data_IF_354290319740
#
_entry.id   IF_354290319740
#
_cell.length_a   1.000
_cell.length_b   1.000
_cell.length_c   1.000
_cell.angle_alpha   90.00
_cell.angle_beta   90.00
_cell.angle_gamma   90.00
#
_symmetry.space_group_name_H-M   'P 1'
#
loop_
_entity.id
_entity.type
_entity.pdbx_description
1 polymer ?
#
# COMPACT_ATOMS: atom_id res chain seq x y z
N UNK A 1 3.81 -3.96 4.52
CA UNK A 1 3.09 -3.45 3.12
C UNK A 1 3.42 -1.50 2.97
N UNK A 2 2.20 -1.30 3.46
CA UNK A 2 1.26 -0.14 3.27
C UNK A 2 2.51 0.80 3.82
N UNK A 3 2.79 0.65 5.25
CA UNK A 3 3.89 1.80 6.18
C UNK A 3 4.95 2.09 5.23
N UNK A 4 5.95 0.68 4.66
CA UNK A 4 7.04 0.52 4.11
C UNK A 4 6.41 1.57 2.70
N UNK A 5 5.90 1.86 1.99
CA UNK A 5 5.35 2.39 0.60
C UNK A 5 5.68 3.86 1.68
N UNK A 6 4.52 4.41 2.40
CA UNK A 6 4.59 5.55 3.08
C UNK A 6 5.58 6.54 3.48
N UNK A 7 6.77 5.07 4.22
CA UNK A 7 7.76 5.80 4.58
C UNK A 7 8.71 6.24 3.78
N UNK A 8 8.35 5.58 2.16
CA UNK A 8 9.43 5.71 1.27
C UNK A 8 8.96 6.95 0.36
N UNK A 9 7.90 7.04 0.11
CA UNK A 9 7.30 8.32 0.16
C UNK A 9 7.78 9.51 0.64
N UNK A 10 7.56 9.78 2.36
CA UNK A 10 7.93 10.86 3.14
C UNK A 10 9.45 10.88 3.12
N UNK A 11 9.95 9.50 2.80
CA UNK A 11 11.50 10.39 2.82
C UNK A 11 12.11 10.48 1.70
N UNK A 12 11.38 10.24 0.48
CA UNK A 12 11.68 11.19 -0.58
C UNK A 12 11.27 12.55 -0.70
N UNK A 13 10.31 13.17 -0.14
CA UNK A 13 9.66 14.02 -0.20
C UNK A 13 10.55 15.04 0.91
N UNK A 14 11.18 14.75 1.99
CA UNK A 14 12.40 14.94 2.72
C UNK A 14 13.55 14.95 2.06
N UNK A 15 13.93 14.39 1.05
CA UNK A 15 14.92 13.90 0.62
C UNK A 15 16.26 13.32 1.51
N UNK A 16 15.72 12.47 2.28
CA UNK A 16 16.24 11.60 3.00
C UNK A 16 16.32 9.98 2.51
N UNK A 17 15.64 10.06 1.17
CA UNK A 17 15.59 8.60 0.65
C UNK A 17 17.05 8.13 0.23
N UNK A 18 17.10 6.75 0.38
CA UNK A 18 18.59 5.62 0.36
C UNK A 18 17.87 4.87 -1.14
N UNK A 19 18.46 4.70 -2.27
CA UNK A 19 19.68 6.20 -2.76
C UNK A 19 18.10 7.34 -2.96
N UNK A 20 19.17 8.28 -3.25
CA UNK A 20 18.65 9.78 -3.35
C UNK A 20 17.83 9.71 -5.01
N UNK A 21 18.94 9.05 -5.87
CA UNK A 21 18.04 8.57 -6.87
C UNK A 21 17.09 8.02 -7.36
N UNK A 22 16.24 7.36 -6.42
CA UNK A 22 15.49 6.18 -6.63
C UNK A 22 13.97 7.14 -7.14
N UNK A 23 13.43 6.21 -8.42
CA UNK A 23 12.14 7.05 -8.98
C UNK A 23 11.55 5.68 -8.45
N UNK A 24 11.63 4.03 -8.50
CA UNK A 24 10.63 3.28 -8.86
C UNK A 24 11.08 2.44 -7.94
N UNK A 25 9.92 1.69 -6.78
CA UNK A 25 10.20 0.59 -6.19
C UNK A 25 9.85 -0.70 -6.79
N UNK A 26 9.90 -1.90 -7.58
CA UNK A 26 9.00 -3.29 -8.02
C UNK A 26 8.85 -4.03 -7.09
N UNK A 27 7.74 -4.42 -6.16
CA UNK A 27 7.51 -5.58 -5.61
C UNK A 27 6.87 -6.69 -6.49
N UNK A 28 7.65 -7.65 -6.32
CA UNK A 28 6.75 -9.45 -6.99
C UNK A 28 6.16 -10.29 -5.56
N UNK A 29 4.74 -10.33 -5.64
CA UNK A 29 4.39 -10.87 -4.55
C UNK A 29 3.13 -11.58 -5.23
N UNK A 30 2.45 -12.29 -4.18
CA UNK A 30 0.81 -13.22 -4.92
C UNK A 30 0.33 -12.51 -4.62
N UNK A 31 -1.32 -12.53 -5.31
CA UNK A 31 -2.81 -12.01 -4.96
C UNK A 31 -3.17 -12.36 -3.74
N UNK A 32 -2.40 -12.34 -2.60
CA UNK A 32 -2.79 -12.37 -1.48
C UNK A 32 -2.21 -10.83 -0.95
N UNK A 33 -1.47 -10.34 -1.49
CA UNK A 33 -0.47 -9.43 -1.25
C UNK A 33 -1.28 -7.98 -1.81
N UNK A 34 -1.69 -8.35 -2.53
CA UNK A 34 -2.23 -6.70 -3.48
C UNK A 34 -3.64 -7.06 -2.83
N UNK A 35 -4.71 -8.44 -2.49
CA UNK A 35 -5.81 -7.79 -1.77
C UNK A 35 -5.50 -7.17 -0.79
N UNK A 36 -4.71 -8.06 0.34
CA UNK A 36 -4.47 -7.42 1.62
C UNK A 36 -4.04 -5.66 1.47
N UNK A 37 -3.08 -5.26 0.34
CA UNK A 37 -2.50 -4.43 0.19
C UNK A 37 -4.28 -2.75 -0.25
N UNK A 38 -4.40 -3.13 -1.26
CA UNK A 38 -6.27 -2.70 -1.37
C UNK A 38 -7.32 -2.55 -0.35
N UNK A 39 -7.49 -3.54 0.67
CA UNK A 39 -8.33 -3.95 1.24
C UNK A 39 -8.14 -2.81 2.58
N UNK A 40 -6.64 -3.06 3.23
CA UNK A 40 -6.03 -1.82 4.04
C UNK A 40 -6.45 -0.58 3.70
N UNK A 41 -6.28 -0.20 2.55
CA UNK A 41 -6.54 0.98 1.88
C UNK A 41 -8.20 1.20 1.80
N UNK A 42 -9.20 0.19 2.07
CA UNK A 42 -10.70 0.78 1.52
C UNK A 42 -10.62 0.54 -0.04
N UNK A 43 -9.78 0.06 -0.49
CA UNK A 43 -10.01 0.39 -1.90
C UNK A 43 -10.43 -0.82 -2.74
N UNK A 44 -10.39 -2.00 -2.18
CA UNK A 44 -10.85 -3.54 -3.37
C UNK A 44 -12.24 -4.01 -2.98
N UNK A 45 -12.76 -3.93 -3.80
CA UNK A 45 -14.02 -3.83 -4.43
C UNK A 45 -14.58 -5.83 -4.62
N UNK A 46 -13.74 -6.52 -3.43
CA UNK A 46 -13.94 -8.13 -3.29
C UNK A 46 -14.36 -9.16 -4.79
N UNK A 47 -13.45 -8.44 -5.74
CA UNK A 47 -13.20 -9.55 -7.13
C UNK A 47 -11.95 -10.18 -6.66
N UNK A 48 -12.06 -11.44 -7.72
CA UNK A 48 -10.64 -12.60 -7.73
C UNK A 48 -9.79 -11.58 -8.66
N UNK A 49 -8.47 -11.75 -7.98
CA UNK A 49 -7.85 -11.53 -8.57
C UNK A 49 -7.20 -12.13 -9.49
N UNK A 50 -6.83 -11.60 -10.50
CA UNK A 50 -6.64 -12.37 -12.20
C UNK A 50 -5.04 -12.27 -12.14
N UNK A 51 -3.68 -12.93 -12.41
CA UNK A 51 -3.17 -13.28 -13.05
C UNK A 51 -2.34 -12.06 -13.77
N UNK A 52 -1.26 -11.37 -13.40
CA UNK A 52 -0.71 -10.49 -13.69
C UNK A 52 -1.34 -9.14 -13.02
N UNK A 53 -2.28 -9.24 -11.94
CA UNK A 53 -2.87 -8.06 -11.60
C UNK A 53 -1.91 -7.17 -10.70
N UNK A 54 -1.98 -5.72 -10.85
CA UNK A 54 -0.61 -4.89 -10.52
C UNK A 54 -1.68 -3.49 -9.84
N UNK A 55 -0.72 -2.92 -9.00
CA UNK A 55 -1.21 -2.01 -8.05
C UNK A 55 0.08 -0.81 -8.42
N UNK A 56 -0.17 0.40 -9.08
CA UNK A 56 0.55 1.11 -9.41
C UNK A 56 0.42 2.29 -7.75
N UNK A 57 1.39 2.97 -7.12
CA UNK A 57 0.96 4.01 -5.83
C UNK A 57 2.13 5.06 -6.42
N UNK A 58 1.65 5.86 -7.20
CA UNK A 58 2.41 7.31 -7.84
C UNK A 58 2.62 8.30 -6.83
N UNK A 59 3.73 8.97 -6.67
CA UNK A 59 3.70 9.78 -5.69
C UNK A 59 4.50 11.06 -6.65
N UNK A 60 3.54 12.55 -6.71
CA UNK A 60 3.84 13.20 -7.45
C UNK A 60 4.05 14.49 -6.81
N UNK A 61 4.69 15.22 -7.38
CA UNK A 61 5.31 16.70 -6.80
C UNK A 61 4.56 18.19 -8.26
N UNK A 62 4.19 18.95 -7.72
CA UNK A 62 4.01 20.12 -8.26
C UNK A 62 3.83 21.41 -7.07
N UNK A 63 5.47 22.08 -7.78
CA UNK A 63 5.58 23.38 -6.93
C UNK A 63 5.55 23.28 -6.05
N UNK A 64 6.08 22.28 -4.99
CA UNK A 64 6.42 22.07 -3.54
C UNK A 64 5.33 20.96 -2.99
N UNK A 65 3.87 21.31 -3.62
CA UNK A 65 2.77 20.47 -3.17
C UNK A 65 3.31 19.01 -3.44
N UNK A 66 2.41 17.78 -2.84
CA UNK A 66 2.82 16.59 -2.62
C UNK A 66 1.68 15.84 -3.04
N UNK A 67 1.00 15.02 -3.66
CA UNK A 67 0.13 13.52 -4.25
C UNK A 67 0.37 12.85 -4.20
N UNK A 68 -0.05 11.75 -3.55
CA UNK A 68 -0.22 10.08 -3.86
C UNK A 68 -1.72 10.21 -5.07
N UNK A 69 -1.32 8.82 -6.11
CA UNK A 69 -2.22 8.42 -6.73
C UNK A 69 -2.27 7.01 -6.93
N UNK A 70 -3.43 6.47 -6.85
CA UNK A 70 -3.00 4.89 -6.96
C UNK A 70 -4.37 4.33 -8.30
N UNK A 71 -3.42 3.26 -8.50
CA UNK A 71 -4.11 2.36 -9.86
C UNK A 71 -4.40 1.44 -9.72
N UNK A 72 -5.29 0.51 -10.34
CA UNK A 72 -5.30 -1.07 -10.45
C UNK A 72 -5.36 -1.21 -11.34
N UNK A 73 -4.55 -2.34 -12.22
CA UNK A 73 -4.41 -2.84 -13.48
C UNK A 73 -4.60 -4.47 -13.19
N UNK A 74 -6.34 -4.75 -13.18
CA UNK A 74 -6.35 -6.37 -13.50
C UNK A 74 -6.94 -7.01 -14.72
N UNK A 75 -7.00 -6.10 -16.03
CA UNK A 75 -7.30 -6.12 -17.08
C UNK A 75 -6.29 -5.74 -17.92
N UNK A 76 -6.13 -6.13 -19.38
CA UNK A 76 -5.20 -6.10 -20.38
C UNK A 76 -6.36 -5.24 -21.24
N UNK A 77 -7.00 -5.48 -21.07
CA UNK A 77 -8.23 -4.62 -22.17
C UNK A 77 -8.13 -3.08 -22.22
N UNK A 78 -8.17 -2.47 -21.15
CA UNK A 78 -8.22 -1.29 -20.52
C UNK A 78 -6.90 -0.45 -19.97
N UNK A 79 -6.81 0.66 -19.68
CA UNK A 79 -5.72 1.29 -19.08
C UNK A 79 -5.78 0.77 -17.62
N UNK A 80 -5.41 1.53 -16.70
CA UNK A 80 -5.24 1.02 -15.40
C UNK A 80 -6.59 1.90 -14.91
N UNK A 81 -7.12 1.40 -14.10
CA UNK A 81 -8.15 1.88 -13.10
C UNK A 81 -7.61 3.16 -11.95
N UNK A 82 -7.83 4.18 -12.16
CA UNK A 82 -7.80 4.96 -11.16
C UNK A 82 -8.68 5.09 -9.60
N UNK A 83 -8.39 4.50 -8.72
CA UNK A 83 -8.56 4.42 -7.25
C UNK A 83 -8.61 5.28 -6.75
N UNK A 84 -9.76 5.65 -5.70
CA UNK A 84 -9.86 6.71 -4.51
C UNK A 84 -10.17 6.27 -3.48
N UNK A 85 -9.07 6.82 -2.26
CA UNK A 85 -9.23 6.73 -0.84
C UNK A 85 -10.69 7.00 -0.54
N UNK A 86 -11.18 6.32 0.43
CA UNK A 86 -12.39 6.93 0.69
C UNK A 86 -11.39 8.23 2.24
N UNK A 87 -12.72 9.44 1.86
CA UNK A 87 -12.39 10.67 2.14
C UNK A 87 -10.96 11.68 1.51
N UNK A 88 -10.64 10.84 0.43
CA UNK A 88 -9.93 11.59 -0.87
C UNK A 88 -10.69 11.57 -1.91
N UNK A 89 -9.76 12.82 -2.88
CA UNK A 89 -10.03 12.02 -4.71
C UNK A 89 -8.84 11.30 -4.85
N UNK A 90 -8.63 11.13 -6.21
CA UNK A 90 -8.24 10.24 -6.74
C UNK A 90 -6.57 11.18 -7.28
N UNK A 91 -6.55 12.13 -7.03
CA UNK A 91 -5.19 13.25 -6.81
C UNK A 91 -5.30 13.10 -5.24
N UNK A 92 -4.35 12.54 -4.14
CA UNK A 92 -4.61 12.73 -2.87
C UNK A 92 -3.55 13.58 -2.41
N UNK A 93 -3.67 14.55 -1.30
CA UNK A 93 -2.47 15.32 -1.01
C UNK A 93 -1.64 13.86 0.01
N UNK A 94 -0.63 14.13 -0.21
CA UNK A 94 0.29 12.87 1.03
C UNK A 94 0.12 12.97 1.94
N UNK A 95 -0.24 14.41 2.67
CA UNK A 95 -0.24 14.58 4.14
C UNK A 95 -1.68 13.98 4.82
N UNK A 96 -2.74 13.98 3.66
CA UNK A 96 -4.24 13.66 3.98
C UNK A 96 -4.39 11.63 3.61
N UNK A 97 -3.53 11.81 2.50
CA UNK A 97 -3.38 10.06 2.71
C UNK A 97 -2.58 9.60 3.49
N UNK A 98 -1.46 9.91 4.48
CA UNK A 98 -1.04 9.73 5.59
C UNK A 98 -1.77 9.49 6.75
N UNK A 99 -2.52 10.58 6.97
CA UNK A 99 -3.68 11.32 7.89
C UNK A 99 -4.58 9.82 8.37
N UNK A 100 -5.09 9.57 6.73
CA UNK A 100 -6.52 8.58 6.39
C UNK A 100 -5.87 7.00 6.92
N UNK A 101 -4.81 6.32 6.59
CA UNK A 101 -4.22 5.23 6.35
C UNK A 101 -3.34 5.56 8.05
N UNK A 102 -3.08 6.45 8.84
CA UNK A 102 -2.67 6.09 10.43
C UNK A 102 -3.12 5.10 11.09
N UNK A 103 -4.73 4.94 11.08
CA UNK A 103 -4.97 3.96 11.74
C UNK A 103 -4.44 2.12 11.59
N UNK A 104 -4.43 2.25 10.64
CA UNK A 104 -4.03 1.10 9.80
C UNK A 104 -2.59 0.91 10.02
N UNK A 105 -1.49 1.52 9.76
CA UNK A 105 0.04 1.27 10.12
C UNK A 105 0.42 1.23 11.83
N UNK A 106 0.62 -0.02 11.82
CA UNK A 106 1.37 -0.38 12.91
C UNK A 106 2.45 0.54 13.33
N UNK A 107 2.05 1.14 14.67
CA UNK A 107 3.30 1.60 15.57
C UNK A 107 4.99 1.02 15.81
N UNK A 108 4.66 -0.02 16.17
CA UNK A 108 5.56 -1.64 17.13
C UNK A 108 4.97 -2.87 16.42
N UNK A 109 5.17 -2.97 15.18
CA UNK A 109 4.56 -4.48 15.10
C UNK A 109 4.92 -5.72 15.95
N UNK A 110 6.44 -5.85 16.14
CA UNK A 110 6.85 -6.85 17.02
C UNK A 110 5.70 -6.74 18.40
N UNK A 111 5.61 -5.67 19.45
CA UNK A 111 4.61 -5.98 20.25
C UNK A 111 3.35 -5.68 20.18
N UNK A 112 2.96 -5.39 18.60
CA UNK A 112 1.52 -5.12 18.23
C UNK A 112 0.90 -6.52 18.06
N UNK A 113 2.19 -8.04 17.86
CA UNK A 113 1.82 -8.80 17.47
C UNK A 113 2.37 -10.17 18.74
N UNK A 114 2.70 -9.96 19.58
CA UNK A 114 2.45 -10.27 20.81
C UNK A 114 1.30 -10.53 21.38
N UNK A 115 1.07 -11.95 21.63
CA UNK A 115 0.12 -12.61 21.67
C UNK A 115 -0.13 -12.95 23.59
N UNK A 116 -1.03 -12.75 24.24
CA UNK A 116 -1.37 -13.21 25.14
C UNK A 116 -1.38 -14.64 26.09
N UNK A 117 -0.17 -14.95 26.83
CA UNK A 117 -0.57 -16.18 27.57
C UNK A 117 0.09 -17.79 26.49
N UNK A 118 -0.42 -18.45 26.78
CA UNK A 118 0.12 -19.68 26.15
C UNK A 118 -0.17 -20.00 24.69
N UNK A 119 -0.31 -19.64 24.03
CA UNK A 119 -0.63 -19.51 22.81
C UNK A 119 -0.01 -20.76 21.89
N UNK A 120 -0.16 -21.38 21.47
CA UNK A 120 0.33 -22.67 21.30
C UNK A 120 -0.16 -22.62 19.48
N UNK A 121 0.81 -22.50 18.49
CA UNK A 121 0.51 -22.72 17.04
C UNK A 121 -0.15 -24.03 16.64
N UNK A 122 -1.31 -24.50 15.92
CA UNK A 122 -1.79 -25.42 15.74
C UNK A 122 -0.54 -26.34 14.64
N UNK A 123 -0.78 -27.75 14.64
CA UNK A 123 0.37 -27.90 13.36
C UNK A 123 -0.32 -27.56 12.43
N UNK A 124 0.16 -27.90 10.80
CA UNK A 124 -0.29 -27.65 10.02
C UNK A 124 -1.15 -28.64 9.36
N UNK A 125 -2.12 -28.27 8.55
CA UNK A 125 -3.18 -29.22 8.35
C UNK A 125 -2.85 -30.52 7.81
N UNK A 126 -3.34 -31.61 7.17
CA UNK A 126 -2.42 -32.96 6.64
C UNK A 126 -2.89 -32.65 5.50
N UNK A 127 -1.70 -33.24 4.52
CA UNK A 127 -1.95 -33.14 2.95
C UNK A 127 -3.04 -33.68 2.33
#
# INVERSE_FOLDING_TARGET
MLKKITDEMLAKREGTLNPKKRKMYMYIAHDSTIVSLLDTMHIWYNQMPHYNIMTMIELHEDKGEWNVQVFLRNTTTHDPYAMTIPGCTTVCPLDKFVEILKPVIPNNWEEECKVDGNYTTPPPPPP
#
